data_IF_653721528294
#
_entry.id   IF_653721528294
#
_cell.length_a   1.000
_cell.length_b   1.000
_cell.length_c   1.000
_cell.angle_alpha   90.00
_cell.angle_beta   90.00
_cell.angle_gamma   90.00
#
_symmetry.space_group_name_H-M   'P 1'
#
loop_
_entity.id
_entity.type
_entity.pdbx_description
1 polymer ?
#
# COMPACT_ATOMS: atom_id res chain seq x y z
N UNK A 1 34.79 28.96 -55.25
CA UNK A 1 33.55 29.24 -54.10
C UNK A 1 33.25 27.60 -54.49
N UNK A 2 33.36 26.64 -53.37
CA UNK A 2 32.52 25.39 -53.19
C UNK A 2 31.23 25.48 -53.00
N UNK A 3 30.30 25.16 -53.93
CA UNK A 3 28.67 25.06 -53.51
C UNK A 3 28.75 23.93 -53.09
N UNK A 4 28.07 23.58 -51.47
CA UNK A 4 27.62 22.50 -51.21
C UNK A 4 26.45 21.89 -51.73
N UNK A 5 26.15 20.54 -52.33
CA UNK A 5 25.21 20.41 -52.70
C UNK A 5 23.83 20.17 -52.22
N UNK A 6 22.79 20.87 -52.24
CA UNK A 6 21.67 21.12 -51.71
C UNK A 6 21.13 19.86 -50.88
N UNK A 7 21.48 18.73 -51.31
CA UNK A 7 20.93 17.00 -51.16
C UNK A 7 21.80 16.69 -49.69
N UNK A 8 22.59 17.33 -49.32
CA UNK A 8 23.14 17.14 -48.26
C UNK A 8 22.66 17.80 -46.90
N UNK A 9 21.81 18.94 -47.44
CA UNK A 9 21.67 20.29 -46.50
C UNK A 9 20.42 18.68 -45.81
N UNK A 10 19.70 18.91 -46.58
CA UNK A 10 18.14 18.21 -46.35
C UNK A 10 18.37 16.61 -45.76
N UNK A 11 19.34 15.72 -45.63
CA UNK A 11 19.81 14.75 -44.93
C UNK A 11 20.29 14.69 -43.76
N UNK A 12 21.17 15.93 -43.54
CA UNK A 12 21.56 16.38 -42.13
C UNK A 12 19.96 16.90 -41.57
N UNK A 13 19.40 17.74 -41.96
CA UNK A 13 18.15 18.47 -41.27
C UNK A 13 16.90 17.04 -40.83
N UNK A 14 16.86 15.72 -41.26
CA UNK A 14 16.13 14.86 -41.38
C UNK A 14 16.39 14.04 -39.58
N UNK A 15 17.75 13.99 -40.30
CA UNK A 15 18.39 13.19 -38.93
C UNK A 15 18.71 14.09 -38.03
N UNK A 16 18.66 15.18 -37.53
CA UNK A 16 18.75 16.07 -36.80
C UNK A 16 17.17 16.17 -35.90
N UNK A 17 16.04 16.40 -37.11
CA UNK A 17 14.72 16.37 -36.63
C UNK A 17 14.70 14.82 -35.76
N UNK A 18 15.12 13.51 -36.01
CA UNK A 18 14.46 12.38 -36.03
C UNK A 18 15.66 12.17 -34.50
N UNK A 19 16.80 12.61 -34.34
CA UNK A 19 17.21 12.80 -32.93
C UNK A 19 16.57 13.44 -31.89
N UNK A 20 15.94 14.35 -32.41
CA UNK A 20 14.91 15.74 -31.32
C UNK A 20 14.05 14.75 -30.84
N UNK A 21 13.21 14.17 -31.73
CA UNK A 21 12.34 13.38 -31.55
C UNK A 21 12.15 12.05 -30.29
N UNK A 22 13.18 11.74 -30.67
CA UNK A 22 14.05 10.74 -29.88
C UNK A 22 14.33 11.06 -28.05
N UNK A 23 13.83 12.56 -27.75
CA UNK A 23 14.37 13.29 -26.47
C UNK A 23 12.92 13.30 -25.57
N UNK A 24 11.90 12.73 -25.93
CA UNK A 24 10.68 13.06 -25.58
C UNK A 24 10.29 11.54 -24.90
N UNK A 25 11.43 11.91 -23.58
CA UNK A 25 10.81 10.72 -22.38
C UNK A 25 9.52 11.17 -21.97
N UNK A 26 8.57 9.87 -22.38
CA UNK A 26 7.28 10.11 -21.90
C UNK A 26 7.33 9.56 -20.04
N UNK A 27 7.41 10.80 -19.23
CA UNK A 27 7.33 10.61 -18.03
C UNK A 27 6.18 10.07 -17.90
N UNK A 28 6.04 8.95 -17.64
CA UNK A 28 4.73 7.92 -16.89
C UNK A 28 4.70 8.88 -15.87
N UNK A 29 3.16 9.86 -15.64
CA UNK A 29 2.90 10.26 -14.41
C UNK A 29 2.19 9.16 -13.73
N UNK A 30 2.88 9.15 -12.36
CA UNK A 30 2.62 8.22 -11.36
C UNK A 30 0.90 8.96 -11.10
N UNK A 31 0.08 7.58 -11.18
CA UNK A 31 -1.05 7.81 -10.70
C UNK A 31 -1.25 8.02 -9.08
N UNK A 32 -2.05 9.62 -9.14
CA UNK A 32 -2.47 9.92 -7.57
C UNK A 32 -3.13 9.00 -7.37
N UNK A 33 -2.27 8.19 -6.39
CA UNK A 33 -3.54 7.18 -5.47
C UNK A 33 -4.47 7.99 -4.29
N UNK A 34 -3.61 9.02 -3.67
CA UNK A 34 -4.60 9.75 -2.37
C UNK A 34 -3.37 10.87 -1.68
N UNK A 35 -3.81 11.28 -0.19
CA UNK A 35 -3.06 12.13 0.10
C UNK A 35 -2.50 11.55 1.31
N UNK A 36 -1.63 12.12 1.97
CA UNK A 36 -1.56 12.27 3.72
C UNK A 36 -2.09 12.87 4.28
N UNK A 37 -3.11 12.43 4.97
CA UNK A 37 -4.56 13.14 5.75
C UNK A 37 -3.81 13.51 7.02
N UNK A 38 -2.52 12.70 7.78
CA UNK A 38 -1.92 13.45 8.93
C UNK A 38 -0.79 12.59 9.07
N UNK A 39 0.02 13.75 9.78
CA UNK A 39 1.27 13.15 10.07
C UNK A 39 1.90 13.30 11.27
N UNK A 40 2.58 11.94 11.95
CA UNK A 40 2.67 12.46 13.41
C UNK A 40 4.41 11.56 13.22
N UNK A 41 5.37 12.76 14.01
CA UNK A 41 6.48 11.86 14.30
C UNK A 41 7.35 12.06 12.47
N UNK A 42 8.60 11.64 12.78
CA UNK A 42 9.27 11.78 11.48
C UNK A 42 9.07 10.53 10.24
N UNK A 43 8.54 10.76 9.21
CA UNK A 43 7.96 9.92 7.96
C UNK A 43 8.72 10.92 6.83
N UNK A 44 9.18 9.69 5.59
CA UNK A 44 9.45 10.02 4.43
C UNK A 44 8.42 9.33 3.73
N UNK A 45 8.37 9.74 2.66
CA UNK A 45 8.24 9.54 0.82
C UNK A 45 8.92 9.52 -0.13
N UNK A 46 9.04 8.31 -0.39
CA UNK A 46 10.12 8.06 -1.44
C UNK A 46 9.85 7.27 -2.79
N UNK A 47 9.27 8.22 -3.68
CA UNK A 47 8.49 8.61 -5.25
C UNK A 47 9.32 7.00 -5.68
N UNK A 48 8.93 6.26 -6.97
CA UNK A 48 8.81 5.63 -7.92
C UNK A 48 10.51 5.88 -8.76
N UNK A 49 10.92 7.23 -9.01
CA UNK A 49 12.22 7.28 -9.34
C UNK A 49 13.32 7.60 -8.00
N UNK A 50 12.79 7.37 -7.17
CA UNK A 50 13.79 7.22 -5.63
C UNK A 50 14.06 8.73 -5.15
N UNK A 51 13.73 9.58 -5.78
CA UNK A 51 13.38 10.50 -4.98
C UNK A 51 12.81 10.77 -3.73
N UNK A 52 13.63 10.99 -2.40
CA UNK A 52 12.99 10.86 -1.16
C UNK A 52 12.65 12.35 -0.54
N UNK A 53 11.65 12.25 -0.08
CA UNK A 53 11.09 13.91 0.73
C UNK A 53 10.23 13.70 2.02
N UNK A 54 10.40 14.48 3.05
CA UNK A 54 9.75 14.84 3.78
C UNK A 54 8.41 14.74 4.23
N UNK A 55 7.59 13.26 4.49
CA UNK A 55 6.00 13.51 4.39
C UNK A 55 5.70 14.32 5.28
N UNK A 56 4.36 15.31 4.87
CA UNK A 56 3.88 16.30 5.28
C UNK A 56 2.44 16.01 5.13
N UNK A 57 1.38 16.90 5.80
CA UNK A 57 0.25 16.08 5.98
C UNK A 57 -0.26 17.26 4.89
N UNK A 58 -1.34 16.41 4.02
CA UNK A 58 -2.27 16.65 2.98
C UNK A 58 -1.27 16.72 1.72
N UNK A 59 0.01 16.25 1.85
CA UNK A 59 0.78 16.23 0.11
C UNK A 59 0.29 14.73 -0.33
N UNK A 60 -0.04 14.74 -1.48
CA UNK A 60 -0.49 14.25 -2.71
C UNK A 60 0.51 12.41 -2.51
N UNK A 61 0.31 11.18 -2.16
CA UNK A 61 1.02 9.55 -2.66
C UNK A 61 0.15 9.43 -3.95
N UNK A 62 1.36 8.54 -4.59
CA UNK A 62 0.94 7.71 -5.81
C UNK A 62 1.29 6.43 -5.99
N UNK A 63 1.13 6.07 -7.05
CA UNK A 63 1.25 4.64 -7.31
C UNK A 63 3.15 4.44 -7.36
N UNK A 64 3.75 3.57 -6.72
CA UNK A 64 5.05 3.22 -6.45
C UNK A 64 5.76 4.35 -5.00
N UNK A 65 4.59 5.15 -4.57
CA UNK A 65 5.61 5.73 -3.66
C UNK A 65 6.19 4.45 -2.37
N UNK A 66 6.73 5.12 -1.47
CA UNK A 66 6.99 4.39 -0.45
C UNK A 66 6.84 5.29 0.82
N UNK A 67 6.24 5.04 1.87
CA UNK A 67 6.05 5.43 2.93
C UNK A 67 6.83 4.47 3.86
N UNK A 68 7.69 5.73 4.38
CA UNK A 68 8.33 5.21 6.05
C UNK A 68 8.58 5.99 7.08
N UNK A 69 8.20 5.37 7.89
CA UNK A 69 7.81 5.87 9.01
C UNK A 69 9.25 5.92 10.03
N UNK A 70 9.43 6.57 11.38
CA UNK A 70 10.69 6.05 12.01
C UNK A 70 9.96 5.71 13.57
N UNK A 71 10.88 5.62 14.49
CA UNK A 71 10.02 5.11 16.04
C UNK A 71 9.06 6.28 16.52
N UNK A 72 7.97 5.86 16.55
CA UNK A 72 6.44 7.06 16.98
C UNK A 72 6.20 7.37 16.78
N UNK A 73 6.08 7.23 15.42
CA UNK A 73 5.85 8.30 13.89
C UNK A 73 4.27 7.46 13.27
N UNK A 74 3.70 7.71 13.27
CA UNK A 74 2.56 7.35 12.26
C UNK A 74 2.29 7.99 11.12
N UNK A 75 1.76 7.66 10.02
CA UNK A 75 1.25 8.46 8.94
C UNK A 75 -0.19 7.46 8.73
N UNK A 76 -1.57 9.03 8.63
CA UNK A 76 -3.02 8.51 7.79
C UNK A 76 -2.68 9.08 6.37
N UNK A 77 -2.56 7.70 5.78
CA UNK A 77 -3.43 8.17 4.29
C UNK A 77 -4.88 7.68 4.08
N UNK A 78 -5.28 8.70 3.06
CA UNK A 78 -6.63 8.74 2.79
C UNK A 78 -6.69 8.69 1.17
N UNK A 79 -7.03 7.44 0.75
CA UNK A 79 -7.07 7.56 -0.59
C UNK A 79 -8.16 7.90 -1.15
N UNK A 80 -7.83 7.68 -2.93
CA UNK A 80 -9.41 8.64 -3.44
C UNK A 80 -10.63 8.12 -3.51
N UNK A 81 -10.83 6.11 -3.44
CA UNK A 81 -11.56 5.64 -3.52
C UNK A 81 -12.20 5.70 -1.59
N UNK A 82 -11.93 6.50 -1.09
CA UNK A 82 -11.85 6.79 0.28
C UNK A 82 -11.90 5.94 1.31
N UNK A 83 -10.80 4.53 0.85
CA UNK A 83 -10.04 3.38 1.61
C UNK A 83 -9.04 4.43 2.42
N UNK A 84 -8.82 4.17 3.97
CA UNK A 84 -7.82 4.62 4.61
C UNK A 84 -6.60 3.37 5.41
N UNK A 85 -5.34 4.63 5.36
CA UNK A 85 -4.36 3.35 5.79
C UNK A 85 -3.48 4.33 6.94
N UNK A 86 -3.49 3.53 8.03
CA UNK A 86 -2.24 3.68 9.04
C UNK A 86 -0.99 3.03 8.40
N UNK A 87 0.64 3.90 8.45
CA UNK A 87 1.47 3.44 8.74
C UNK A 87 1.75 3.40 9.61
N UNK A 88 2.10 2.53 10.90
CA UNK A 88 2.37 2.70 12.21
C UNK A 88 4.18 2.88 11.94
N UNK A 89 4.58 2.72 13.58
CA UNK A 89 5.91 3.12 13.94
C UNK A 89 6.90 1.94 13.34
N UNK A 90 7.81 2.53 12.85
CA UNK A 90 8.80 1.78 12.45
C UNK A 90 8.75 1.07 11.25
N UNK A 91 7.67 1.18 9.91
CA UNK A 91 7.28 0.62 9.21
C UNK A 91 7.25 0.98 7.66
N UNK A 92 7.65 0.13 6.99
CA UNK A 92 7.79 0.71 5.65
C UNK A 92 6.49 -0.18 4.75
N UNK A 93 6.03 1.00 4.20
CA UNK A 93 5.07 0.51 2.98
C UNK A 93 5.13 0.94 1.53
N UNK A 94 4.90 0.02 0.99
CA UNK A 94 4.67 0.87 -0.49
C UNK A 94 3.45 0.65 -1.54
N UNK A 95 2.81 1.76 -2.06
CA UNK A 95 1.35 1.58 -2.99
C UNK A 95 1.94 1.03 -4.10
N UNK A 96 2.19 0.00 -4.56
CA UNK A 96 2.27 -0.82 -5.85
C UNK A 96 1.43 -0.60 -6.56
N UNK A 97 0.18 -0.71 -6.26
CA UNK A 97 -0.81 -0.10 -7.36
C UNK A 97 -2.20 0.70 -6.71
N UNK A 98 -2.44 1.26 -7.56
CA UNK A 98 -3.68 2.03 -7.31
C UNK A 98 -4.64 2.73 -8.44
N UNK A 99 -5.52 2.55 -9.23
CA UNK A 99 -6.36 2.70 -10.33
C UNK A 99 -7.89 3.12 -9.46
N UNK A 100 -8.66 4.30 -9.55
CA UNK A 100 -10.03 4.34 -9.17
C UNK A 100 -10.48 4.85 -10.24
N UNK A 101 -11.54 4.65 -11.44
CA UNK A 101 -11.75 5.48 -12.19
C UNK A 101 -13.88 5.06 -12.34
N UNK A 102 -14.15 4.18 -11.42
CA UNK A 102 -15.19 4.01 -11.14
C UNK A 102 -15.47 2.30 -12.19
N UNK A 103 -14.42 1.93 -12.54
CA UNK A 103 -15.13 0.63 -13.26
C UNK A 103 -14.63 -0.56 -12.87
N UNK A 104 -15.05 -1.99 -13.23
CA UNK A 104 -14.49 -3.15 -12.76
C UNK A 104 -13.28 -3.48 -12.94
N UNK A 105 -12.43 -2.83 -13.13
CA UNK A 105 -10.42 -2.65 -13.35
C UNK A 105 -10.24 -1.78 -12.45
N UNK A 106 -10.78 -1.26 -11.54
CA UNK A 106 -10.01 -0.27 -10.36
C UNK A 106 -9.53 -1.32 -9.56
N UNK A 107 -8.24 -1.10 -8.76
CA UNK A 107 -7.66 -2.19 -8.45
C UNK A 107 -6.88 -1.80 -7.16
N UNK A 108 -6.32 -2.07 -5.80
CA UNK A 108 -5.65 -1.73 -4.72
C UNK A 108 -4.72 -2.77 -4.73
N UNK A 109 -3.33 -2.37 -4.77
CA UNK A 109 -2.14 -3.43 -4.46
C UNK A 109 -1.37 -2.63 -3.39
N UNK A 110 -1.20 -2.96 -2.17
CA UNK A 110 -0.18 -2.34 -1.37
C UNK A 110 0.77 -3.40 -0.78
N UNK A 111 2.17 -2.92 -0.69
CA UNK A 111 3.23 -3.95 0.08
C UNK A 111 3.12 -3.53 1.34
N UNK A 112 3.20 -4.18 2.55
CA UNK A 112 3.86 -3.87 3.90
C UNK A 112 5.54 -4.45 3.56
N UNK A 113 6.22 -3.99 3.69
CA UNK A 113 7.60 -4.27 3.44
C UNK A 113 8.33 -4.74 4.70
N UNK A 114 8.18 -3.75 5.78
CA UNK A 114 8.27 -3.88 6.91
C UNK A 114 7.20 -2.94 7.94
N UNK A 115 7.03 -3.69 9.56
CA UNK A 115 6.71 -3.20 10.20
C UNK A 115 5.15 -3.65 10.32
N UNK A 116 4.09 -2.55 10.46
CA UNK A 116 2.80 -2.58 10.64
C UNK A 116 1.74 -1.75 10.18
N UNK A 117 0.88 -2.10 9.50
CA UNK A 117 -0.13 -1.30 9.09
C UNK A 117 -1.46 -1.47 9.41
N UNK A 118 -2.68 -0.62 9.74
CA UNK A 118 -3.98 -0.61 9.65
C UNK A 118 -4.52 -0.11 7.97
N UNK A 119 -5.54 -1.34 7.62
CA UNK A 119 -6.34 -0.86 6.56
C UNK A 119 -7.64 -0.62 6.64
N UNK A 120 -8.82 -0.08 6.53
CA UNK A 120 -9.99 0.17 6.04
C UNK A 120 -10.76 0.22 4.52
N UNK A 121 -11.30 -0.34 4.45
CA UNK A 121 -11.45 -1.02 2.90
C UNK A 121 -12.59 0.60 2.52
N UNK A 122 -12.10 0.68 1.16
CA UNK A 122 -13.04 2.05 0.44
C UNK A 122 -13.79 1.50 -0.88
N UNK A 123 -14.19 2.46 -1.74
CA UNK A 123 -15.45 1.98 -2.98
C UNK A 123 -15.18 0.85 -3.76
N UNK A 124 -13.75 0.47 -4.15
CA UNK A 124 -12.89 -0.61 -5.20
C UNK A 124 -13.51 -1.98 -4.33
N UNK A 125 -12.89 -2.18 -3.20
CA UNK A 125 -13.88 -3.46 -2.33
C UNK A 125 -14.75 -3.29 -1.92
N UNK A 126 -15.46 -2.45 -2.20
CA UNK A 126 -17.26 -2.91 -2.17
C UNK A 126 -17.91 -3.42 -3.32
N UNK A 127 -17.02 -2.58 -4.62
CA UNK A 127 -17.71 -3.24 -6.21
C UNK A 127 -16.96 -4.31 -6.18
N UNK A 128 -15.36 -4.11 -6.59
CA UNK A 128 -14.17 -5.35 -6.98
C UNK A 128 -13.20 -5.83 -5.95
N UNK A 129 -13.99 -6.82 -4.66
CA UNK A 129 -13.64 -7.09 -3.25
C UNK A 129 -11.88 -7.66 -4.21
N UNK A 130 -11.74 -8.99 -4.81
CA UNK A 130 -11.07 -9.79 -5.70
C UNK A 130 -9.76 -8.80 -6.09
N UNK A 131 -9.91 -7.19 -6.51
CA UNK A 131 -9.10 -6.86 -7.33
C UNK A 131 -8.42 -5.75 -5.82
N UNK A 132 -8.58 -5.94 -4.33
CA UNK A 132 -7.97 -5.37 -3.39
C UNK A 132 -7.13 -6.37 -3.14
N UNK A 133 -5.34 -6.43 -2.66
CA UNK A 133 -4.97 -7.06 -1.87
C UNK A 133 -3.95 -6.76 -1.68
N UNK A 134 -3.23 -6.45 -0.07
CA UNK A 134 -1.97 -5.92 0.58
C UNK A 134 -1.16 -7.34 0.66
N UNK A 135 -0.16 -7.23 0.46
CA UNK A 135 1.23 -8.16 0.16
C UNK A 135 2.17 -7.86 1.37
N UNK A 136 2.81 -8.86 2.41
CA UNK A 136 3.29 -8.88 3.14
C UNK A 136 4.97 -9.65 2.91
N UNK A 137 5.60 -10.18 2.62
CA UNK A 137 6.39 -11.40 2.77
C UNK A 137 6.39 -12.03 1.51
N UNK A 138 5.56 -13.56 1.93
CA UNK A 138 5.60 -14.59 1.56
C UNK A 138 3.83 -14.21 1.44
N UNK A 139 2.90 -13.58 2.02
CA UNK A 139 1.82 -13.37 2.14
C UNK A 139 0.98 -12.69 1.58
N UNK A 140 -0.19 -13.11 1.04
CA UNK A 140 -0.89 -12.02 0.05
C UNK A 140 -2.24 -12.05 0.90
N UNK A 141 -2.92 -11.27 1.38
CA UNK A 141 -4.15 -11.04 2.08
C UNK A 141 -5.28 -10.11 0.99
N UNK A 142 -6.11 -11.40 0.63
CA UNK A 142 -7.41 -10.41 -0.44
C UNK A 142 -8.15 -9.84 0.79
N UNK A 143 -9.03 -9.00 0.55
CA UNK A 143 -9.87 -8.60 1.75
C UNK A 143 -11.68 -8.57 0.78
N UNK A 144 -12.51 -8.77 1.91
CA UNK A 144 -13.65 -8.45 1.81
C UNK A 144 -14.96 -7.34 2.40
N UNK A 145 -14.62 -6.13 2.39
CA UNK A 145 -15.17 -5.10 2.83
C UNK A 145 -14.83 -4.82 4.45
N UNK A 146 -13.03 -4.63 4.72
CA UNK A 146 -12.56 -5.39 5.74
C UNK A 146 -11.95 -3.82 6.78
N UNK A 147 -11.63 -4.13 8.02
CA UNK A 147 -10.53 -3.23 8.53
C UNK A 147 -9.82 -4.28 9.25
N UNK A 148 -8.75 -4.07 8.69
CA UNK A 148 -7.44 -4.94 8.86
C UNK A 148 -6.37 -4.43 9.92
N UNK A 149 -5.53 -5.34 10.42
CA UNK A 149 -3.78 -5.09 10.58
C UNK A 149 -2.91 -5.74 10.40
N UNK A 150 -1.88 -5.69 9.38
CA UNK A 150 -1.19 -6.72 9.18
C UNK A 150 0.51 -6.09 10.04
N UNK A 151 0.91 -6.92 10.03
CA UNK A 151 2.34 -7.15 10.80
C UNK A 151 3.31 -7.74 10.13
N UNK A 152 4.52 -7.59 10.15
CA UNK A 152 5.82 -8.11 9.79
C UNK A 152 6.51 -8.31 11.05
N UNK A 153 6.70 -9.25 12.04
CA UNK A 153 7.56 -9.43 12.87
C UNK A 153 8.85 -10.20 12.47
N UNK A 154 10.27 -9.26 12.57
CA UNK A 154 11.26 -9.63 12.34
C UNK A 154 11.90 -10.76 13.16
N UNK A 155 12.75 -11.74 12.82
CA UNK A 155 13.62 -12.58 13.60
C UNK A 155 14.19 -12.00 14.71
N UNK A 156 14.55 -12.51 15.92
CA UNK A 156 15.14 -11.36 17.52
C UNK A 156 14.06 -10.79 17.67
N UNK A 157 12.70 -10.10 17.11
CA UNK A 157 12.29 -9.60 18.24
C UNK A 157 11.35 -10.31 19.50
N UNK A 158 11.03 -9.74 20.16
CA UNK A 158 10.25 -10.06 21.73
C UNK A 158 9.35 -11.22 20.93
N UNK A 159 8.39 -10.66 20.12
CA UNK A 159 7.13 -12.24 19.20
C UNK A 159 7.43 -12.49 18.51
N UNK A 160 6.65 -13.37 18.46
CA UNK A 160 7.32 -14.92 17.57
C UNK A 160 7.27 -14.21 15.77
N UNK A 161 8.38 -14.49 15.15
CA UNK A 161 8.91 -14.12 14.15
C UNK A 161 7.57 -14.37 13.27
N UNK A 162 7.30 -13.45 11.98
CA UNK A 162 6.45 -14.20 10.78
C UNK A 162 5.58 -12.81 10.48
N UNK A 163 4.28 -13.37 9.91
CA UNK A 163 3.40 -12.47 9.19
C UNK A 163 2.02 -12.58 10.15
N UNK A 164 1.21 -11.30 10.66
CA UNK A 164 0.32 -12.04 11.43
C UNK A 164 -0.97 -10.41 10.24
N UNK A 165 -1.82 -11.10 10.15
CA UNK A 165 -3.16 -10.45 9.59
C UNK A 165 -4.69 -10.39 10.42
N UNK A 166 -4.94 -9.56 11.62
CA UNK A 166 -5.53 -9.22 12.24
C UNK A 166 -6.96 -8.75 11.81
N UNK A 167 -8.16 -9.25 11.96
CA UNK A 167 -9.68 -8.83 11.22
C UNK A 167 -10.39 -8.14 12.18
N UNK A 168 -10.54 -6.56 12.40
CA UNK A 168 -11.62 -6.02 13.20
C UNK A 168 -12.83 -6.13 12.57
N UNK A 169 -12.75 -6.07 11.68
CA UNK A 169 -14.00 -6.29 10.77
C UNK A 169 -14.06 -7.18 9.00
N UNK A 170 -15.50 -7.47 8.80
CA UNK A 170 -15.18 -8.29 7.72
C UNK A 170 -14.58 -9.05 7.98
N UNK A 171 -14.02 -9.63 6.70
CA UNK A 171 -13.24 -11.74 6.40
C UNK A 171 -11.87 -10.67 5.31
N UNK A 172 -11.24 -11.94 5.47
CA UNK A 172 -9.87 -11.94 4.46
C UNK A 172 -9.44 -13.22 3.53
N UNK A 173 -9.01 -13.43 3.09
CA UNK A 173 -8.12 -14.72 2.93
C UNK A 173 -6.77 -14.50 3.08
N UNK A 174 -5.99 -15.07 3.60
CA UNK A 174 -4.54 -15.22 3.39
C UNK A 174 -4.16 -16.25 2.65
N UNK A 175 -3.13 -15.84 1.65
CA UNK A 175 -2.56 -17.07 1.02
C UNK A 175 -1.08 -16.84 1.38
N UNK A 176 -0.55 -17.83 0.90
CA UNK A 176 1.18 -17.92 0.47
C UNK A 176 0.96 -18.39 -1.30
N UNK A 177 2.53 -18.17 -1.44
CA UNK A 177 2.96 -18.99 -3.04
C UNK A 177 3.18 -20.17 -3.25
N UNK A 178 3.17 -20.11 -2.04
CA UNK A 178 2.96 -22.33 -1.98
C UNK A 178 1.69 -22.60 -2.25
N UNK A 179 0.29 -22.03 -2.70
CA UNK A 179 -0.89 -22.03 -3.01
C UNK A 179 -1.83 -22.71 -1.58
N UNK A 180 -1.28 -22.50 -0.35
CA UNK A 180 -1.97 -22.47 0.65
C UNK A 180 -3.13 -21.33 1.49
N UNK A 181 -4.02 -21.45 1.68
CA UNK A 181 -5.00 -20.56 1.83
C UNK A 181 -5.91 -20.63 3.73
N UNK A 182 -5.55 -19.71 4.11
CA UNK A 182 -6.97 -19.52 4.97
C UNK A 182 -7.67 -18.57 5.32
N UNK A 183 -8.87 -18.56 5.46
CA UNK A 183 -10.03 -18.05 5.60
C UNK A 183 -9.81 -16.90 7.05
N UNK A 184 -9.99 -15.68 7.24
CA UNK A 184 -9.50 -14.86 8.67
C UNK A 184 -11.15 -14.24 8.95
N UNK A 185 -12.02 -15.35 9.89
CA UNK A 185 -12.82 -13.92 10.11
C UNK A 185 -12.52 -12.71 11.24
N UNK A 186 -13.41 -11.99 11.38
CA UNK A 186 -13.76 -11.14 12.50
C UNK A 186 -13.16 -11.43 13.70
N UNK A 187 -12.54 -10.80 14.15
CA UNK A 187 -11.60 -10.69 15.70
C UNK A 187 -10.86 -11.84 15.97
N UNK A 188 -10.41 -12.76 14.56
CA UNK A 188 -9.51 -13.56 14.21
C UNK A 188 -7.76 -13.32 14.10
N UNK A 189 -7.11 -13.66 14.14
CA UNK A 189 -5.83 -13.43 13.27
C UNK A 189 -5.64 -14.41 12.83
N UNK A 190 -5.13 -14.25 11.23
CA UNK A 190 -4.26 -15.12 10.46
C UNK A 190 -2.57 -15.13 10.46
N UNK A 191 -1.77 -16.28 10.61
CA UNK A 191 -0.33 -16.03 11.24
C UNK A 191 0.23 -17.11 10.12
N UNK A 192 1.39 -16.82 9.57
CA UNK A 192 2.49 -17.39 9.34
C UNK A 192 3.90 -17.16 9.75
N UNK A 193 4.54 -18.26 10.29
CA UNK A 193 5.76 -18.23 11.27
C UNK A 193 6.81 -17.89 9.98
N UNK A 194 7.41 -17.19 10.74
CA UNK A 194 9.28 -16.81 10.16
C UNK A 194 9.84 -18.51 9.90
N UNK A 195 9.92 -19.30 10.59
CA UNK A 195 10.59 -20.68 11.09
C UNK A 195 9.31 -21.31 11.60
N UNK A 196 9.21 -22.51 10.52
CA UNK A 196 7.91 -23.54 10.95
C UNK A 196 9.27 -24.71 11.90
N UNK A 197 8.18 -24.98 12.92
CA UNK A 197 8.05 -26.02 14.41
C UNK A 197 8.22 -27.48 13.25
N UNK A 198 8.59 -28.60 13.55
CA UNK A 198 8.12 -29.75 13.43
C UNK A 198 6.71 -29.88 13.25
N UNK A 199 6.18 -30.38 12.86
CA UNK A 199 4.55 -30.54 12.42
C UNK A 199 3.12 -29.73 12.64
N UNK A 200 4.20 -28.14 12.10
CA UNK A 200 3.46 -27.02 12.68
C UNK A 200 3.14 -26.48 10.92
N UNK A 201 1.64 -26.38 11.03
CA UNK A 201 1.21 -25.72 9.66
C UNK A 201 2.07 -24.18 9.45
N UNK A 202 2.00 -24.23 8.19
CA UNK A 202 2.62 -22.97 7.18
C UNK A 202 1.05 -21.83 7.62
N UNK A 203 0.13 -22.15 7.50
CA UNK A 203 -0.68 -20.97 7.84
C UNK A 203 -1.59 -21.47 9.06
N UNK A 204 -2.01 -20.32 9.66
CA UNK A 204 -2.15 -20.75 11.43
C UNK A 204 -3.67 -19.77 11.50
N UNK A 205 -4.17 -19.88 12.12
CA UNK A 205 -5.63 -19.37 12.71
C UNK A 205 -5.73 -18.81 13.99
N UNK A 206 -5.12 -17.92 14.60
CA UNK A 206 -5.51 -17.48 16.11
C UNK A 206 -6.31 -16.75 16.51
N UNK A 207 -6.79 -17.26 17.76
CA UNK A 207 -8.10 -17.02 18.03
C UNK A 207 -8.16 -15.70 19.24
N UNK A 208 -6.72 -14.55 18.90
CA UNK A 208 -6.89 -14.04 20.13
C UNK A 208 -5.72 -12.69 19.16
N UNK A 209 -6.22 -11.38 19.35
CA UNK A 209 -4.81 -10.21 18.46
C UNK A 209 -3.58 -10.44 19.52
N UNK A 210 -2.91 -10.60 18.49
CA UNK A 210 -1.43 -10.49 19.09
C UNK A 210 -1.42 -9.24 19.75
N UNK A 211 -0.75 -9.30 20.71
CA UNK A 211 -0.67 -8.49 21.96
C UNK A 211 0.03 -6.91 21.53
N UNK A 212 1.20 -7.65 21.05
CA UNK A 212 2.20 -6.33 20.77
C UNK A 212 1.06 -5.32 19.17
N UNK A 213 0.01 -5.95 18.94
CA UNK A 213 -0.69 -4.82 17.99
C UNK A 213 -1.64 -4.05 18.79
N UNK A 214 -0.61 -3.22 19.42
CA UNK A 214 -1.35 -1.74 19.76
C UNK A 214 -2.01 -0.56 19.13
N UNK A 215 -3.13 0.35 19.51
CA UNK A 215 -3.64 1.23 19.54
C UNK A 215 -2.83 2.14 19.54
N UNK A 216 -2.62 2.91 17.89
CA UNK A 216 -1.85 4.12 17.98
C UNK A 216 -2.69 5.05 18.03
N UNK A 217 -2.12 6.54 17.79
CA UNK A 217 -2.64 7.65 18.16
C UNK A 217 -4.10 7.83 17.35
N UNK A 218 -3.96 7.35 15.79
CA UNK A 218 -4.96 7.54 14.25
C UNK A 218 -5.90 6.79 14.18
N UNK A 219 -5.84 5.62 15.70
CA UNK A 219 -7.21 4.58 15.52
C UNK A 219 -8.48 5.78 16.00
N UNK A 220 -8.51 6.35 16.82
CA UNK A 220 -9.88 7.36 17.13
C UNK A 220 -10.21 8.02 15.63
N UNK A 221 -8.89 8.61 14.90
CA UNK A 221 -9.64 9.43 13.83
C UNK A 221 -9.77 8.47 12.68
N UNK A 222 -9.33 7.23 12.38
CA UNK A 222 -10.18 6.35 11.28
C UNK A 222 -10.92 6.03 11.58
N UNK A 223 -11.51 5.58 12.98
CA UNK A 223 -12.99 5.07 13.28
C UNK A 223 -13.77 6.70 12.48
N UNK A 224 -13.84 7.75 13.01
CA UNK A 224 -14.14 8.86 13.09
C UNK A 224 -14.36 9.27 11.29
N UNK A 225 -13.68 8.97 10.70
CA UNK A 225 -13.57 8.84 9.20
C UNK A 225 -14.42 7.82 8.01
N UNK A 226 -14.54 6.78 9.10
CA UNK A 226 -15.04 5.74 8.32
C UNK A 226 -16.21 5.39 9.25
N UNK A 227 -16.94 5.97 9.88
CA UNK A 227 -18.05 6.05 10.78
C UNK A 227 -19.21 6.42 9.89
N UNK A 228 -20.65 5.95 9.39
CA UNK A 228 -21.59 6.19 8.40
C UNK A 228 -21.73 7.80 9.04
N UNK A 229 -22.02 8.42 8.02
CA UNK A 229 -22.75 10.24 8.21
C UNK A 229 -23.98 10.01 8.16
N UNK A 230 -24.27 10.22 9.31
CA UNK A 230 -25.97 9.88 10.15
C UNK A 230 -26.04 11.28 9.47
N UNK A 231 -27.55 11.48 7.79
CA UNK A 231 -27.99 12.70 7.65
C UNK A 231 -28.77 13.32 8.63
N UNK A 232 -28.35 14.62 9.29
CA UNK A 232 -29.12 15.64 10.34
C UNK A 232 -30.43 15.83 9.48
N UNK A 233 -31.51 15.01 9.82
CA UNK A 233 -32.81 15.04 9.58
C UNK A 233 -33.24 16.78 10.27
N UNK A 234 -33.04 17.76 9.06
CA UNK A 234 -33.68 19.00 9.22
C UNK A 234 -35.64 18.92 9.84
#
# INVERSE_FOLDING_TARGET
>A
MNTLPRRLLTVWLVWALAALAGLMSVQALAQEAGNLARVSGRATVTSADNATREAKANEAVSTGDIISTTAGAEVLVRFKDNSTMIVRSDSKVKISQFRFEKKATDTVNTNLMSGTLRAVSGQIAKATPQNVKYDAGAATIGIRGTDIELAIVPEGAKDRAGIYNYVHAGETEMSLDTGETVVVGKELSGFTPAVLQPGESRLQLLRDRPAFLTSGGFDALLQQLTAPRIPMIR
#
